data_IF_409999764584
#
_entry.id   IF_409999764584
#
_cell.length_a   1.000
_cell.length_b   1.000
_cell.length_c   1.000
_cell.angle_alpha   90.00
_cell.angle_beta   90.00
_cell.angle_gamma   90.00
#
_symmetry.space_group_name_H-M   'P 1'
#
loop_
_entity.id
_entity.type
_entity.pdbx_description
1 polymer ?
2 non-polymer ?
3 water ?
#
# COMPACT_ATOMS: atom_id res chain seq x y z
N UNK A 2 -12.17 13.23 11.55
CA UNK A 2 -13.53 13.87 11.74
C UNK A 2 -14.57 13.37 10.73
N UNK A 3 -14.26 13.38 9.41
CA UNK A 3 -15.24 12.83 8.45
C UNK A 3 -15.55 11.37 8.75
N UNK A 4 -16.83 11.01 8.76
CA UNK A 4 -17.26 9.65 9.10
C UNK A 4 -16.79 8.60 8.08
N UNK A 5 -16.59 9.05 6.83
CA UNK A 5 -16.02 8.20 5.79
C UNK A 5 -15.19 9.02 4.80
N UNK A 6 -14.13 8.42 4.27
CA UNK A 6 -13.36 9.00 3.16
C UNK A 6 -13.02 7.94 2.11
N UNK A 7 -12.74 8.41 0.91
CA UNK A 7 -12.32 7.54 -0.19
C UNK A 7 -11.42 8.38 -1.07
N UNK A 8 -10.13 8.04 -1.09
CA UNK A 8 -9.14 8.78 -1.87
C UNK A 8 -9.22 8.59 -3.37
N UNK A 9 -10.05 7.64 -3.84
CA UNK A 9 -10.29 7.49 -5.27
C UNK A 9 -11.16 8.62 -5.80
N UNK A 10 -12.12 9.06 -4.99
CA UNK A 10 -12.98 10.20 -5.32
C UNK A 10 -12.15 11.47 -5.53
N UNK A 11 -11.08 11.61 -4.73
CA UNK A 11 -10.16 12.74 -4.82
C UNK A 11 -9.05 12.59 -5.89
N UNK A 12 -9.17 11.59 -6.77
CA UNK A 12 -8.25 11.45 -7.91
C UNK A 12 -6.83 11.02 -7.56
N UNK A 13 -6.67 10.36 -6.41
CA UNK A 13 -5.34 10.05 -5.85
C UNK A 13 -4.92 8.59 -5.92
N UNK A 14 -5.68 7.75 -6.63
CA UNK A 14 -5.42 6.31 -6.65
C UNK A 14 -5.34 5.81 -8.09
N UNK A 15 -4.29 5.05 -8.40
CA UNK A 15 -4.09 4.47 -9.72
C UNK A 15 -4.91 3.19 -9.92
N UNK A 16 -4.89 2.71 -11.15
CA UNK A 16 -5.40 1.37 -11.49
C UNK A 16 -4.84 0.29 -10.54
N UNK A 17 -5.65 -0.72 -10.26
CA UNK A 17 -5.24 -1.83 -9.42
C UNK A 17 -4.26 -2.69 -10.23
N UNK A 18 -3.14 -3.04 -9.60
CA UNK A 18 -2.10 -3.83 -10.25
C UNK A 18 -2.21 -5.31 -9.95
N UNK A 19 -1.46 -6.11 -10.70
CA UNK A 19 -1.40 -7.55 -10.51
C UNK A 19 0.05 -7.98 -10.22
N UNK A 20 0.34 -8.30 -8.96
CA UNK A 20 1.68 -8.72 -8.56
C UNK A 20 2.09 -10.12 -9.03
N UNK A 21 1.11 -11.01 -9.18
CA UNK A 21 1.36 -12.37 -9.66
C UNK A 21 2.06 -13.25 -8.66
N UNK A 22 2.91 -14.14 -9.16
CA UNK A 22 3.66 -15.09 -8.31
C UNK A 22 4.82 -14.45 -7.53
N UNK A 23 5.06 -13.17 -7.77
CA UNK A 23 6.08 -12.41 -7.06
C UNK A 23 5.46 -11.71 -5.83
N UNK A 24 6.02 -11.98 -4.66
CA UNK A 24 5.52 -11.41 -3.39
C UNK A 24 6.01 -10.00 -3.11
N UNK A 25 5.60 -9.06 -3.97
CA UNK A 25 6.08 -7.69 -3.95
C UNK A 25 4.97 -6.73 -3.51
N UNK A 26 4.11 -7.20 -2.61
CA UNK A 26 3.00 -6.40 -2.09
C UNK A 26 3.51 -5.14 -1.42
N UNK A 27 4.59 -5.29 -0.65
CA UNK A 27 5.32 -4.17 -0.06
C UNK A 27 5.68 -3.06 -1.05
N UNK A 28 6.17 -3.43 -2.23
CA UNK A 28 6.52 -2.45 -3.26
C UNK A 28 5.27 -1.77 -3.81
N UNK A 29 4.24 -2.56 -4.11
CA UNK A 29 2.98 -2.02 -4.63
C UNK A 29 2.31 -1.08 -3.64
N UNK A 30 2.31 -1.47 -2.37
CA UNK A 30 1.75 -0.64 -1.31
C UNK A 30 2.51 0.67 -1.16
N UNK A 31 3.84 0.59 -1.24
CA UNK A 31 4.69 1.75 -1.10
C UNK A 31 4.49 2.74 -2.25
N UNK A 32 4.54 2.26 -3.49
CA UNK A 32 4.36 3.15 -4.66
C UNK A 32 2.97 3.78 -4.66
N UNK A 33 1.95 3.01 -4.26
CA UNK A 33 0.59 3.52 -4.07
C UNK A 33 0.45 4.70 -3.12
N UNK A 34 1.14 4.62 -1.99
CA UNK A 34 1.16 5.70 -1.01
C UNK A 34 1.83 6.96 -1.58
N UNK A 35 2.96 6.76 -2.24
CA UNK A 35 3.71 7.86 -2.85
C UNK A 35 2.95 8.48 -4.01
N UNK A 36 2.37 7.63 -4.87
CA UNK A 36 1.51 8.03 -5.99
C UNK A 36 0.48 9.09 -5.62
N UNK A 37 -0.15 8.88 -4.47
CA UNK A 37 -1.17 9.79 -3.96
C UNK A 37 -0.54 11.09 -3.51
N UNK A 38 0.62 11.01 -2.87
CA UNK A 38 1.35 12.22 -2.46
C UNK A 38 1.87 12.99 -3.67
N UNK A 39 2.19 12.28 -4.75
CA UNK A 39 2.55 12.92 -6.01
C UNK A 39 1.41 13.80 -6.50
N UNK A 40 0.22 13.22 -6.62
CA UNK A 40 -0.96 13.93 -7.13
C UNK A 40 -1.31 15.14 -6.26
N UNK A 41 -1.25 14.97 -4.94
CA UNK A 41 -1.56 16.07 -4.01
C UNK A 41 -0.70 17.32 -4.24
N UNK A 42 0.58 17.13 -4.55
CA UNK A 42 1.52 18.24 -4.76
C UNK A 42 1.65 18.68 -6.21
N UNK A 43 1.66 17.72 -7.14
CA UNK A 43 1.96 17.96 -8.57
C UNK A 43 0.70 18.13 -9.44
N UNK A 44 -0.40 17.49 -9.06
CA UNK A 44 -1.58 17.38 -9.91
C UNK A 44 -1.53 16.18 -10.84
N UNK A 45 -0.41 15.46 -10.91
CA UNK A 45 -0.26 14.33 -11.83
C UNK A 45 -0.38 12.98 -11.11
N UNK A 46 -1.38 12.21 -11.52
CA UNK A 46 -1.51 10.82 -11.15
C UNK A 46 -0.70 9.99 -12.15
N UNK A 47 0.38 9.36 -11.68
CA UNK A 47 1.10 8.40 -12.51
C UNK A 47 1.49 7.20 -11.66
N UNK A 48 1.24 6.00 -12.19
CA UNK A 48 1.66 4.76 -11.57
C UNK A 48 3.18 4.71 -11.45
N UNK A 49 3.67 4.55 -10.24
CA UNK A 49 5.11 4.47 -9.99
C UNK A 49 5.61 3.04 -10.05
N UNK A 50 6.92 2.91 -10.20
CA UNK A 50 7.55 1.61 -10.50
C UNK A 50 7.72 0.74 -9.26
N UNK A 51 6.84 -0.26 -9.14
CA UNK A 51 7.01 -1.30 -8.13
C UNK A 51 8.29 -2.07 -8.39
N UNK A 52 8.55 -2.36 -9.67
CA UNK A 52 9.73 -3.13 -10.10
C UNK A 52 11.05 -2.44 -9.71
N UNK A 53 11.08 -1.10 -9.84
CA UNK A 53 12.22 -0.29 -9.39
C UNK A 53 12.54 -0.57 -7.92
N UNK A 54 11.51 -0.72 -7.09
CA UNK A 54 11.70 -1.10 -5.68
C UNK A 54 12.12 -2.55 -5.51
N UNK A 55 11.46 -3.47 -6.22
CA UNK A 55 11.83 -4.89 -6.16
C UNK A 55 13.31 -5.09 -6.51
N UNK A 56 13.76 -4.37 -7.53
CA UNK A 56 15.12 -4.54 -8.08
C UNK A 56 16.21 -3.81 -7.31
N UNK A 57 15.89 -2.62 -6.78
CA UNK A 57 16.91 -1.72 -6.19
C UNK A 57 16.86 -1.56 -4.67
N UNK A 58 15.68 -1.61 -4.06
CA UNK A 58 15.56 -1.54 -2.59
C UNK A 58 15.69 -2.95 -2.03
N UNK A 59 16.93 -3.44 -1.97
CA UNK A 59 17.22 -4.86 -1.73
C UNK A 59 17.94 -5.09 -0.38
N UNK A 60 19.16 -5.61 -0.40
CA UNK A 60 19.79 -6.16 0.84
C UNK A 60 20.01 -5.09 1.91
N UNK A 61 20.44 -3.89 1.49
CA UNK A 61 20.60 -2.71 2.37
C UNK A 61 19.35 -2.28 3.16
N UNK A 62 18.17 -2.59 2.61
CA UNK A 62 16.89 -2.17 3.17
C UNK A 62 16.10 -3.32 3.82
N UNK A 63 16.71 -4.49 3.93
CA UNK A 63 16.05 -5.66 4.50
C UNK A 63 14.89 -6.16 3.69
N UNK A 64 15.00 -6.06 2.36
CA UNK A 64 13.97 -6.49 1.44
C UNK A 64 14.51 -7.57 0.52
N UNK A 65 13.69 -8.61 0.29
CA UNK A 65 14.07 -9.73 -0.57
C UNK A 65 13.21 -9.79 -1.84
N UNK A 66 12.92 -8.62 -2.42
CA UNK A 66 12.23 -8.52 -3.70
C UNK A 66 10.92 -9.29 -3.76
N UNK A 67 10.92 -10.39 -4.52
CA UNK A 67 9.73 -11.24 -4.69
C UNK A 67 9.49 -12.22 -3.54
N UNK A 68 10.34 -12.21 -2.51
CA UNK A 68 10.09 -12.93 -1.28
C UNK A 68 9.74 -12.00 -0.10
N UNK A 69 9.33 -10.77 -0.41
CA UNK A 69 8.79 -9.86 0.59
C UNK A 69 9.72 -8.75 1.00
N UNK A 70 9.14 -7.77 1.69
CA UNK A 70 9.84 -6.57 2.08
C UNK A 70 9.02 -5.65 2.96
N UNK A 71 9.55 -4.46 3.18
CA UNK A 71 8.95 -3.45 4.02
C UNK A 71 8.72 -2.18 3.22
N UNK A 72 7.54 -1.57 3.43
CA UNK A 72 7.19 -0.29 2.83
C UNK A 72 8.04 0.84 3.44
N UNK A 73 8.31 0.75 4.74
CA UNK A 73 9.09 1.78 5.46
C UNK A 73 10.49 1.99 4.87
N UNK A 74 11.17 0.88 4.55
CA UNK A 74 12.51 0.93 3.97
C UNK A 74 12.48 1.18 2.47
N UNK A 75 11.37 0.83 1.84
CA UNK A 75 11.12 1.21 0.45
C UNK A 75 11.08 2.73 0.31
N UNK A 76 10.46 3.41 1.28
CA UNK A 76 10.46 4.87 1.32
C UNK A 76 11.86 5.41 1.52
N UNK A 77 12.63 4.77 2.39
CA UNK A 77 14.03 5.14 2.60
C UNK A 77 14.85 5.04 1.31
N UNK A 78 14.65 3.97 0.55
CA UNK A 78 15.32 3.82 -0.74
C UNK A 78 15.03 5.03 -1.65
N UNK A 79 13.77 5.44 -1.75
CA UNK A 79 13.39 6.53 -2.66
C UNK A 79 13.99 7.87 -2.19
N UNK A 80 14.07 8.05 -0.88
CA UNK A 80 14.80 9.19 -0.28
C UNK A 80 16.29 9.10 -0.64
N UNK A 81 16.93 8.00 -0.27
CA UNK A 81 18.37 7.78 -0.50
C UNK A 81 18.72 7.81 -1.99
N UNK A 82 17.95 7.08 -2.79
CA UNK A 82 18.14 7.04 -4.23
C UNK A 82 17.79 8.37 -4.92
N UNK A 83 17.13 9.29 -4.19
CA UNK A 83 16.83 10.65 -4.67
C UNK A 83 15.89 10.56 -5.88
N UNK A 84 14.83 9.76 -5.68
CA UNK A 84 13.82 9.53 -6.71
C UNK A 84 13.55 8.08 -7.06
N UNK A 85 12.43 7.88 -7.75
CA UNK A 85 11.95 6.58 -8.25
C UNK A 85 11.39 6.80 -9.65
N UNK A 86 11.52 5.79 -10.51
CA UNK A 86 11.00 5.84 -11.89
C UNK A 86 9.47 5.65 -11.95
N UNK A 87 8.92 5.91 -13.13
CA UNK A 87 7.52 5.65 -13.43
C UNK A 87 7.38 4.18 -13.77
N UNK A 88 6.18 3.63 -13.54
CA UNK A 88 5.88 2.26 -13.96
C UNK A 88 6.02 2.13 -15.48
N UNK A 89 5.57 3.16 -16.20
CA UNK A 89 5.70 3.25 -17.65
C UNK A 89 7.12 2.93 -18.13
N UNK A 90 8.09 3.64 -17.55
CA UNK A 90 9.50 3.53 -17.95
C UNK A 90 10.33 2.46 -17.23
N UNK A 91 9.72 1.72 -16.30
CA UNK A 91 10.40 0.62 -15.61
C UNK A 91 9.32 -0.35 -15.14
N UNK A 92 8.68 -1.04 -16.10
CA UNK A 92 7.45 -1.76 -15.79
C UNK A 92 7.64 -3.07 -15.05
N UNK A 93 6.53 -3.57 -14.53
CA UNK A 93 6.52 -4.70 -13.63
C UNK A 93 6.62 -6.03 -14.38
N UNK A 94 7.53 -6.89 -13.94
CA UNK A 94 7.81 -8.17 -14.59
C UNK A 94 7.68 -9.39 -13.68
N UNK A 95 7.23 -9.19 -12.44
CA UNK A 95 6.99 -10.29 -11.49
C UNK A 95 8.18 -11.24 -11.27
N UNK A 96 9.39 -10.67 -11.22
CA UNK A 96 10.59 -11.43 -10.86
C UNK A 96 11.70 -10.48 -10.45
N UNK A 97 12.75 -11.03 -9.84
CA UNK A 97 13.89 -10.24 -9.36
C UNK A 97 14.91 -9.99 -10.48
N UNK A 98 15.08 -8.72 -10.86
CA UNK A 98 16.05 -8.32 -11.89
C UNK A 98 17.20 -7.52 -11.29
N UNK A 99 18.19 -7.16 -12.12
CA UNK A 99 19.26 -6.25 -11.70
C UNK A 99 18.67 -4.85 -11.61
N UNK A 100 19.19 -4.04 -10.71
CA UNK A 100 18.69 -2.67 -10.54
C UNK A 100 18.95 -1.88 -11.80
N UNK A 101 17.88 -1.50 -12.50
CA UNK A 101 17.96 -0.77 -13.77
C UNK A 101 17.43 0.66 -13.64
N UNK A 102 17.56 1.25 -12.44
CA UNK A 102 17.08 2.62 -12.19
C UNK A 102 17.79 3.61 -13.12
N UNK A 103 17.02 4.52 -13.69
CA UNK A 103 17.55 5.57 -14.56
C UNK A 103 16.95 6.92 -14.14
N UNK A 104 17.82 7.82 -13.68
CA UNK A 104 17.42 9.16 -13.24
C UNK A 104 16.63 9.96 -14.26
N UNK A 105 16.86 9.69 -15.55
CA UNK A 105 16.10 10.33 -16.63
C UNK A 105 14.58 10.16 -16.45
N UNK A 106 14.15 8.93 -16.18
CA UNK A 106 12.72 8.60 -16.09
C UNK A 106 12.11 8.70 -14.69
N UNK A 107 12.83 9.34 -13.76
CA UNK A 107 12.28 9.76 -12.47
C UNK A 107 10.95 10.49 -12.69
N UNK A 108 9.90 9.98 -12.04
CA UNK A 108 8.57 10.60 -12.02
C UNK A 108 8.16 11.18 -10.65
N UNK A 109 8.88 10.82 -9.59
CA UNK A 109 8.54 11.25 -8.25
C UNK A 109 9.72 11.13 -7.31
N UNK A 110 9.59 11.81 -6.18
CA UNK A 110 10.64 11.90 -5.17
C UNK A 110 10.03 11.70 -3.79
N UNK A 111 10.88 11.48 -2.79
CA UNK A 111 10.42 11.32 -1.41
C UNK A 111 11.37 12.01 -0.43
N UNK A 112 10.81 12.78 0.50
CA UNK A 112 11.60 13.55 1.47
C UNK A 112 11.73 12.84 2.81
N UNK A 113 10.62 12.28 3.28
CA UNK A 113 10.58 11.56 4.55
C UNK A 113 9.37 10.65 4.60
N UNK A 114 9.27 9.83 5.65
CA UNK A 114 8.06 9.05 5.91
C UNK A 114 7.78 8.97 7.40
N UNK A 115 6.57 8.53 7.74
CA UNK A 115 6.10 8.51 9.12
C UNK A 115 5.56 7.12 9.45
N UNK A 116 6.00 6.57 10.59
CA UNK A 116 5.53 5.27 11.08
C UNK A 116 4.54 5.51 12.19
N UNK A 117 3.31 5.04 12.05
CA UNK A 117 2.25 5.30 13.03
C UNK A 117 2.29 4.33 14.22
N UNK A 118 1.78 4.77 15.39
CA UNK A 118 1.86 3.92 16.58
C UNK A 118 1.12 2.59 16.45
N UNK A 119 1.70 1.55 17.04
CA UNK A 119 1.23 0.17 16.86
C UNK A 119 -0.24 -0.03 17.28
N UNK A 120 -1.03 -0.57 16.36
CA UNK A 120 -2.41 -1.00 16.63
C UNK A 120 -3.42 0.12 16.88
N UNK A 121 -3.03 1.35 16.60
CA UNK A 121 -3.84 2.52 16.91
C UNK A 121 -4.70 2.81 15.70
N UNK A 122 -5.92 2.30 15.71
CA UNK A 122 -6.85 2.50 14.61
C UNK A 122 -7.39 3.94 14.58
N UNK A 123 -7.37 4.63 15.72
CA UNK A 123 -7.73 6.06 15.81
C UNK A 123 -6.74 6.98 15.08
N UNK A 124 -5.44 6.75 15.30
CA UNK A 124 -4.40 7.56 14.67
C UNK A 124 -4.38 7.27 13.15
N UNK A 125 -4.60 6.01 12.80
CA UNK A 125 -4.67 5.60 11.39
C UNK A 125 -5.80 6.34 10.67
N UNK A 126 -6.95 6.43 11.33
CA UNK A 126 -8.10 7.21 10.85
C UNK A 126 -7.76 8.69 10.59
N UNK A 127 -6.98 9.30 11.50
CA UNK A 127 -6.53 10.69 11.33
C UNK A 127 -5.69 10.85 10.06
N UNK A 128 -4.65 10.03 9.96
CA UNK A 128 -3.73 10.04 8.82
C UNK A 128 -4.44 9.80 7.49
N UNK A 129 -5.27 8.76 7.44
CA UNK A 129 -6.03 8.46 6.23
C UNK A 129 -6.84 9.68 5.78
N UNK A 130 -7.51 10.31 6.73
CA UNK A 130 -8.32 11.48 6.46
C UNK A 130 -7.48 12.72 6.07
N UNK A 131 -6.50 13.04 6.91
CA UNK A 131 -5.78 14.33 6.82
C UNK A 131 -4.47 14.34 6.02
N UNK A 132 -3.77 13.21 5.96
CA UNK A 132 -2.50 13.09 5.20
C UNK A 132 -2.71 12.45 3.82
N UNK A 133 -3.37 11.30 3.81
CA UNK A 133 -3.58 10.55 2.57
C UNK A 133 -3.52 9.04 2.77
N UNK A 134 -3.49 8.28 1.66
CA UNK A 134 -3.39 6.82 1.75
C UNK A 134 -2.16 6.33 2.50
N UNK A 135 -2.39 5.41 3.44
CA UNK A 135 -1.37 4.87 4.33
C UNK A 135 -1.05 3.45 3.89
N UNK A 136 0.22 3.17 3.65
CA UNK A 136 0.69 1.80 3.44
C UNK A 136 0.55 1.03 4.75
N UNK A 137 -0.10 -0.13 4.71
CA UNK A 137 -0.19 -0.99 5.89
C UNK A 137 0.08 -2.44 5.55
N UNK A 138 0.43 -3.21 6.58
CA UNK A 138 0.54 -4.66 6.49
C UNK A 138 -0.72 -5.31 7.02
N UNK A 139 -1.07 -6.47 6.47
CA UNK A 139 -2.14 -7.30 7.02
C UNK A 139 -1.75 -8.78 7.04
N UNK A 140 -2.51 -9.52 7.84
CA UNK A 140 -2.45 -10.97 7.88
C UNK A 140 -3.39 -11.45 6.79
N UNK A 141 -2.80 -11.83 5.65
CA UNK A 141 -3.55 -12.38 4.51
C UNK A 141 -3.13 -13.84 4.23
N UNK A 142 -2.93 -14.63 5.28
CA UNK A 142 -2.57 -16.04 5.18
C UNK A 142 -3.76 -16.96 4.98
N UNK A 143 -4.96 -16.46 5.29
CA UNK A 143 -6.14 -17.31 5.45
C UNK A 143 -6.99 -17.34 4.17
N UNK A 144 -7.54 -18.52 3.80
CA UNK A 144 -8.27 -18.64 2.53
C UNK A 144 -9.47 -17.71 2.36
N UNK A 145 -10.17 -17.42 3.46
CA UNK A 145 -11.24 -16.40 3.45
C UNK A 145 -10.76 -15.14 2.73
N UNK A 146 -9.54 -14.69 3.03
CA UNK A 146 -8.96 -13.49 2.39
C UNK A 146 -8.82 -13.69 0.88
N UNK A 147 -8.16 -14.77 0.49
CA UNK A 147 -7.97 -15.11 -0.92
C UNK A 147 -9.28 -15.06 -1.69
N UNK A 148 -10.31 -15.62 -1.06
CA UNK A 148 -11.65 -15.78 -1.63
C UNK A 148 -12.55 -14.54 -1.57
N UNK A 149 -12.19 -13.53 -0.77
CA UNK A 149 -13.07 -12.40 -0.48
C UNK A 149 -13.72 -11.80 -1.73
N UNK A 150 -15.05 -11.66 -1.70
CA UNK A 150 -15.82 -11.09 -2.81
C UNK A 150 -16.37 -9.69 -2.49
N UNK A 151 -17.01 -9.52 -1.34
CA UNK A 151 -17.65 -8.24 -1.01
C UNK A 151 -18.02 -8.08 0.47
N UNK A 152 -18.41 -6.86 0.82
CA UNK A 152 -18.79 -6.53 2.18
C UNK A 152 -17.60 -6.32 3.09
N UNK A 153 -17.86 -6.32 4.40
CA UNK A 153 -16.81 -6.11 5.39
C UNK A 153 -16.20 -7.45 5.79
N UNK A 154 -14.92 -7.64 5.46
CA UNK A 154 -14.17 -8.85 5.80
C UNK A 154 -13.90 -8.95 7.30
N UNK A 155 -14.28 -10.09 7.87
CA UNK A 155 -13.92 -10.43 9.24
C UNK A 155 -13.55 -11.90 9.28
N UNK A 156 -12.29 -12.19 9.60
CA UNK A 156 -11.82 -13.56 9.77
C UNK A 156 -11.44 -13.86 11.24
N UNK A 157 -12.24 -14.68 11.95
CA UNK A 157 -11.95 -15.00 13.37
C UNK A 157 -10.53 -15.51 13.68
N UNK A 158 -9.96 -16.34 12.81
CA UNK A 158 -8.59 -16.87 13.01
C UNK A 158 -7.45 -15.91 12.56
N UNK A 159 -7.79 -14.63 12.31
CA UNK A 159 -6.80 -13.66 11.86
C UNK A 159 -5.98 -13.17 13.05
N UNK A 160 -4.66 -13.22 12.87
CA UNK A 160 -3.69 -12.76 13.86
C UNK A 160 -3.28 -11.33 13.54
N UNK A 161 -2.53 -10.71 14.45
CA UNK A 161 -1.92 -9.40 14.22
C UNK A 161 -0.47 -9.50 13.68
N UNK A 162 -0.08 -10.69 13.19
CA UNK A 162 1.22 -10.90 12.57
C UNK A 162 1.09 -10.72 11.04
N UNK A 163 1.57 -9.58 10.53
CA UNK A 163 1.30 -9.17 9.12
C UNK A 163 2.34 -9.70 8.10
N UNK A 164 1.84 -10.14 6.93
CA UNK A 164 2.68 -10.70 5.86
C UNK A 164 2.48 -10.10 4.47
N UNK A 165 1.56 -9.14 4.32
CA UNK A 165 1.12 -8.68 3.00
C UNK A 165 0.89 -7.17 2.95
N UNK A 166 1.63 -6.50 2.08
CA UNK A 166 1.51 -5.06 1.89
C UNK A 166 0.26 -4.61 1.11
N UNK A 167 -0.55 -3.80 1.77
CA UNK A 167 -1.72 -3.21 1.14
C UNK A 167 -1.68 -1.70 1.38
N UNK A 168 -2.68 -0.99 0.89
CA UNK A 168 -2.76 0.46 0.99
C UNK A 168 -4.17 0.89 1.41
N UNK A 169 -4.29 1.48 2.60
CA UNK A 169 -5.56 2.02 3.09
C UNK A 169 -5.84 3.35 2.37
N UNK A 170 -6.83 3.34 1.49
CA UNK A 170 -7.22 4.55 0.73
C UNK A 170 -8.52 5.20 1.25
N UNK A 171 -8.97 4.81 2.44
CA UNK A 171 -10.17 5.39 3.06
C UNK A 171 -10.73 4.56 4.19
N UNK A 172 -11.97 4.86 4.57
CA UNK A 172 -12.73 4.09 5.58
C UNK A 172 -14.20 4.51 5.55
N UNK A 173 -15.03 3.84 6.35
CA UNK A 173 -16.45 4.16 6.46
C UNK A 173 -17.21 3.11 7.25
N UNK A 174 -18.47 2.88 6.91
CA UNK A 174 -19.23 1.75 7.48
C UNK A 174 -20.38 1.28 6.61
N UNK A 175 -20.76 0.01 6.80
CA UNK A 175 -21.82 -0.66 6.04
C UNK A 175 -22.70 -1.46 7.00
N UNK A 176 -23.96 -1.07 7.11
CA UNK A 176 -24.92 -1.70 8.02
C UNK A 176 -24.38 -1.82 9.47
N UNK A 177 -23.66 -0.79 9.92
CA UNK A 177 -23.07 -0.78 11.25
C UNK A 177 -21.65 -1.31 11.34
N UNK A 178 -21.23 -2.16 10.41
CA UNK A 178 -19.87 -2.69 10.40
C UNK A 178 -18.94 -1.61 9.88
N UNK A 179 -18.04 -1.11 10.72
CA UNK A 179 -17.05 -0.11 10.31
C UNK A 179 -15.92 -0.81 9.57
N UNK A 180 -15.44 -0.21 8.48
CA UNK A 180 -14.40 -0.83 7.64
C UNK A 180 -13.27 0.10 7.26
N UNK A 181 -12.15 -0.49 6.87
CA UNK A 181 -11.07 0.22 6.18
C UNK A 181 -11.21 -0.09 4.69
N UNK A 182 -11.01 0.91 3.83
CA UNK A 182 -11.06 0.72 2.38
C UNK A 182 -9.63 0.46 1.92
N UNK A 183 -9.36 -0.78 1.53
CA UNK A 183 -8.01 -1.25 1.32
C UNK A 183 -7.84 -1.59 -0.15
N UNK A 184 -6.82 -1.01 -0.78
CA UNK A 184 -6.41 -1.38 -2.13
C UNK A 184 -5.44 -2.57 -2.04
N UNK A 185 -5.71 -3.61 -2.81
CA UNK A 185 -4.85 -4.80 -2.90
C UNK A 185 -4.08 -4.74 -4.23
N UNK A 186 -3.10 -5.62 -4.40
CA UNK A 186 -2.34 -5.74 -5.65
C UNK A 186 -2.51 -7.12 -6.30
N UNK A 187 -3.73 -7.67 -6.21
CA UNK A 187 -4.05 -9.01 -6.73
C UNK A 187 -5.00 -8.98 -7.94
N UNK A 188 -4.80 -8.02 -8.84
CA UNK A 188 -5.65 -7.88 -10.02
C UNK A 188 -7.05 -7.36 -9.75
N UNK A 189 -7.84 -7.24 -10.81
CA UNK A 189 -9.18 -6.66 -10.74
C UNK A 189 -10.25 -7.64 -10.26
N UNK A 190 -10.00 -8.93 -10.42
CA UNK A 190 -10.96 -9.98 -10.03
C UNK A 190 -10.95 -10.32 -8.52
N UNK A 191 -10.11 -9.65 -7.74
CA UNK A 191 -10.10 -9.81 -6.29
C UNK A 191 -11.10 -8.84 -5.68
N UNK A 192 -12.00 -9.38 -4.86
CA UNK A 192 -12.91 -8.55 -4.07
C UNK A 192 -13.78 -7.65 -4.89
N UNK A 193 -13.73 -6.36 -4.59
CA UNK A 193 -14.60 -5.36 -5.16
C UNK A 193 -13.80 -4.54 -6.17
N UNK A 194 -13.74 -5.05 -7.40
CA UNK A 194 -12.94 -4.45 -8.48
C UNK A 194 -11.50 -4.17 -8.05
N UNK A 195 -10.92 -5.11 -7.30
CA UNK A 195 -9.53 -5.04 -6.79
C UNK A 195 -9.34 -4.63 -5.33
N UNK A 196 -10.42 -4.22 -4.67
CA UNK A 196 -10.38 -3.68 -3.31
C UNK A 196 -11.00 -4.64 -2.31
N UNK A 197 -10.74 -4.36 -1.04
CA UNK A 197 -11.33 -5.12 0.05
C UNK A 197 -11.63 -4.18 1.21
N UNK A 198 -12.80 -4.36 1.80
CA UNK A 198 -13.20 -3.64 2.98
C UNK A 198 -13.01 -4.56 4.16
N UNK A 199 -12.13 -4.17 5.08
CA UNK A 199 -11.74 -5.01 6.21
C UNK A 199 -12.18 -4.32 7.49
N UNK A 200 -12.57 -5.13 8.48
CA UNK A 200 -13.07 -4.66 9.78
C UNK A 200 -12.22 -3.56 10.44
N UNK A 201 -12.89 -2.48 10.82
CA UNK A 201 -12.30 -1.35 11.55
C UNK A 201 -12.75 -1.43 13.01
N UNK A 202 -11.93 -0.89 13.90
CA UNK A 202 -12.21 -0.85 15.34
C UNK A 202 -12.64 -2.21 15.95
N UNK A 203 -12.00 -3.31 15.53
CA UNK A 203 -12.26 -4.63 16.12
C UNK A 203 -10.94 -5.25 16.58
N UNK A 204 -10.26 -4.53 17.46
CA UNK A 204 -9.03 -4.99 18.07
C UNK A 204 -7.90 -5.21 17.08
N UNK A 205 -7.69 -4.25 16.17
CA UNK A 205 -6.60 -4.32 15.17
C UNK A 205 -6.72 -5.60 14.34
N UNK A 206 -7.87 -5.71 13.67
CA UNK A 206 -8.21 -6.94 12.98
C UNK A 206 -7.24 -7.24 11.83
N UNK A 207 -6.69 -8.45 11.84
CA UNK A 207 -5.68 -8.90 10.87
C UNK A 207 -4.37 -8.07 10.88
N UNK A 208 -4.15 -7.28 11.93
CA UNK A 208 -2.95 -6.45 12.03
C UNK A 208 -2.93 -5.18 11.20
N UNK A 209 -4.09 -4.72 10.75
CA UNK A 209 -4.17 -3.59 9.81
C UNK A 209 -3.49 -2.30 10.30
N UNK A 210 -3.54 -2.04 11.61
CA UNK A 210 -2.91 -0.85 12.21
C UNK A 210 -1.57 -1.13 12.91
N UNK A 211 -1.05 -2.36 12.78
CA UNK A 211 0.21 -2.76 13.42
C UNK A 211 1.41 -1.96 12.92
N UNK A 212 1.58 -1.90 11.60
CA UNK A 212 2.73 -1.21 11.00
C UNK A 212 2.33 -0.31 9.83
N UNK A 213 1.67 0.83 10.15
CA UNK A 213 1.26 1.78 9.12
C UNK A 213 2.36 2.78 8.84
N UNK A 214 2.56 3.11 7.58
CA UNK A 214 3.52 4.13 7.19
C UNK A 214 2.99 4.92 6.00
N UNK A 215 3.39 6.19 5.91
CA UNK A 215 3.13 7.00 4.71
C UNK A 215 4.30 7.96 4.43
N UNK A 216 4.58 8.24 3.14
CA UNK A 216 5.67 9.14 2.78
C UNK A 216 5.21 10.59 2.64
N UNK A 217 6.16 11.49 2.40
CA UNK A 217 5.87 12.91 2.16
C UNK A 217 6.90 13.49 1.20
N UNK A 218 6.51 14.51 0.43
CA UNK A 218 7.38 15.13 -0.57
C UNK A 218 7.89 16.51 -0.13
X LIG B 1 13.05 -2.82 8.62
X LIG B 1 13.19 -2.93 11.55
X LIG B 1 13.72 -4.17 10.83
X LIG B 1 17.53 -0.87 9.58
X LIG B 1 16.00 -4.97 8.24
X LIG B 1 16.35 -1.61 9.61
X LIG B 1 13.94 -3.95 9.31
X LIG B 1 18.28 -5.50 7.33
X LIG B 1 12.60 -1.73 9.61
X LIG B 1 16.40 -2.88 9.03
X LIG B 1 10.85 -3.11 10.69
X LIG B 1 10.11 -3.23 12.01
X LIG B 1 17.58 -3.37 8.47
X LIG B 1 8.60 -3.03 11.87
X LIG B 1 7.31 -4.25 10.16
X LIG B 1 6.64 -5.49 9.73
X LIG B 1 7.23 -6.49 11.76
X LIG B 1 7.87 -5.38 12.20
X LIG B 1 18.73 -2.60 8.46
X LIG B 1 18.70 -1.34 9.02
X LIG B 1 5.98 -5.61 8.41
X LIG B 1 5.28 -4.54 7.86
X LIG B 1 4.67 -4.67 6.62
X LIG B 1 4.77 -5.86 5.93
X LIG B 1 5.47 -6.96 6.45
X LIG B 1 6.07 -6.81 7.70
X LIG B 1 5.58 -8.27 5.70
X LIG B 1 7.56 -9.65 5.29
X LIG B 1 8.96 -9.71 4.78
X LIG B 1 9.46 -10.85 4.17
X LIG B 1 10.77 -10.90 3.71
X LIG B 1 11.55 -9.79 3.88
X LIG B 1 11.10 -8.65 4.47
X LIG B 1 9.81 -8.61 4.92
X LIG B 1 12.83 -9.82 3.43
X LIG B 1 17.31 -4.62 8.00
X LIG B 1 15.43 -3.89 8.89
X LIG B 1 12.09 -2.30 10.83
X LIG B 1 7.91 -4.27 11.40
X LIG B 1 6.60 -6.60 10.52
X LIG B 1 6.93 -8.47 5.24
X LIG B 1 7.37 -3.25 9.46
X LIG B 1 15.47 -6.02 7.94
X LIG B 1 7.01 -10.67 5.74
X LIG B 1 17.53 0.73 10.28
X LIG B 1 3.99 -5.96 4.39
#
# INVERSE_FOLDING_TARGET
ILPDSVDWREKGCVTEVKYQGSCGASWAFSAVGALEAQLKLKTGKLVSLSAQNLVDCSTEKYGNKGCNGGFMTTAFQYIIDNKGIDSDASYPYKAMDQKCQYDSKYRAATCSKYTELPYGREDVLKEAVANKGPVSVGVDARHPSFFLYRSGVYYEPSCTQNVNHGVLVVGYGDLNGKEYWLVKNSWGHNFGEEGYIRMARNKGNHCGIASFPSYPEILQGGG
B8Y C26 C29 C30 C1 C14 C2 C20 C22 C27 C3 C37 C39 C4 C41 C45 C46 C48 C49 C5 C6 C60 C62 C63 C64 C65 C66 C75 C79 C83 C85 C86 C87 C88 C89 F96 N13 N15 N28 N43 N47 N77 O56 O58 O81 CL24 CL73
#
